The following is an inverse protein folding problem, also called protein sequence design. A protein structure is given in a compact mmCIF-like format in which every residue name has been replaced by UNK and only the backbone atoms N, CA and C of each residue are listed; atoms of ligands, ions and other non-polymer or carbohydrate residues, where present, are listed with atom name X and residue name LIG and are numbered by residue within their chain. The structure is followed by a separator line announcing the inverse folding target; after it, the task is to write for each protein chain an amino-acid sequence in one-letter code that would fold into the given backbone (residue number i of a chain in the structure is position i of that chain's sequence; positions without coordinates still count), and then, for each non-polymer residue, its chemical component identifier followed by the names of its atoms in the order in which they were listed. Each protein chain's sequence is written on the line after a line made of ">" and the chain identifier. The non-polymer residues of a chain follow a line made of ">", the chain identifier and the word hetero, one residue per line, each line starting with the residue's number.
data_IF_929040240800
#
_entry.id   IF_929040240800
#
_cell.length_a   1.000
_cell.length_b   1.000
_cell.length_c   1.000
_cell.angle_alpha   90.00
_cell.angle_beta   90.00
_cell.angle_gamma   90.00
#
_symmetry.space_group_name_H-M   'P 1'
#
loop_
_entity.id
_entity.type
_entity.pdbx_description
1 polymer ?
#
# COMPACT_ATOMS: atom_id res chain seq x y z
N UNK A 1 -58.17 -15.68 27.99
CA UNK A 1 -57.49 -14.25 27.72
C UNK A 1 -57.03 -14.65 26.19
N UNK A 2 -57.39 -14.21 25.17
CA UNK A 2 -57.22 -15.01 23.79
C UNK A 2 -56.41 -14.48 23.05
N UNK A 3 -55.59 -14.60 22.20
CA UNK A 3 -55.07 -14.12 21.37
C UNK A 3 -55.38 -15.18 19.85
N UNK A 4 -56.51 -15.14 18.80
CA UNK A 4 -56.23 -14.27 17.21
C UNK A 4 -54.83 -15.17 16.68
N UNK A 5 -54.73 -15.42 15.92
CA UNK A 5 -55.84 -15.86 14.57
C UNK A 5 -55.12 -15.97 13.17
N UNK A 6 -55.61 -17.21 12.70
CA UNK A 6 -55.17 -17.29 11.25
C UNK A 6 -54.67 -15.91 10.41
N UNK A 7 -53.46 -16.05 9.19
CA UNK A 7 -53.90 -16.06 8.07
C UNK A 7 -52.46 -16.46 7.18
N UNK A 8 -53.41 -17.60 6.08
CA UNK A 8 -52.33 -17.96 5.57
C UNK A 8 -52.20 -17.20 4.08
N UNK A 9 -50.95 -16.77 3.74
CA UNK A 9 -50.85 -16.36 2.23
C UNK A 9 -49.36 -16.66 1.65
N UNK A 10 -49.90 -17.72 0.37
CA UNK A 10 -48.60 -17.85 -1.14
C UNK A 10 -47.40 -17.87 -0.63
N UNK A 11 -46.84 -19.03 -0.24
CA UNK A 11 -45.39 -19.22 -0.73
C UNK A 11 -45.33 -19.99 -2.29
N UNK A 12 -45.65 -19.03 -2.73
CA UNK A 12 -45.51 -19.44 -4.58
C UNK A 12 -44.56 -18.73 -5.11
N UNK A 13 -43.20 -18.95 -5.51
CA UNK A 13 -42.99 -18.49 -6.76
C UNK A 13 -41.15 -17.69 -5.84
N UNK A 14 -40.42 -18.49 -5.55
CA UNK A 14 -38.93 -18.35 -6.32
C UNK A 14 -38.95 -19.48 -6.60
N UNK A 15 -38.55 -19.74 -8.03
CA UNK A 15 -38.03 -20.93 -8.53
C UNK A 15 -36.42 -21.03 -8.04
N UNK A 16 -35.98 -22.37 -7.46
CA UNK A 16 -34.84 -22.92 -7.83
C UNK A 16 -33.73 -22.42 -9.41
N UNK A 17 -33.16 -21.22 -9.55
CA UNK A 17 -32.18 -21.48 -10.67
C UNK A 17 -31.20 -21.10 -10.03
N UNK A 18 -30.40 -21.55 -10.78
CA UNK A 18 -28.74 -21.24 -11.29
C UNK A 18 -27.49 -21.03 -10.02
N UNK A 19 -26.91 -22.25 -9.85
CA UNK A 19 -25.07 -21.74 -9.13
C UNK A 19 -24.40 -20.88 -9.72
N UNK A 20 -25.11 -19.72 -10.46
CA UNK A 20 -24.20 -18.74 -11.54
C UNK A 20 -24.74 -17.23 -11.52
N UNK A 21 -24.29 -17.29 -10.69
CA UNK A 21 -23.91 -15.46 -10.70
C UNK A 21 -23.11 -14.92 -9.09
N UNK A 22 -22.13 -15.20 -9.47
CA UNK A 22 -21.08 -15.01 -8.54
C UNK A 22 -20.04 -13.88 -9.27
N UNK A 23 -20.73 -13.08 -9.75
CA UNK A 23 -19.77 -11.87 -10.69
C UNK A 23 -19.29 -11.31 -9.07
N UNK A 24 -17.99 -10.67 -9.79
CA UNK A 24 -17.01 -10.32 -9.54
C UNK A 24 -17.49 -9.14 -8.28
N UNK A 25 -16.44 -9.01 -7.15
CA UNK A 25 -16.88 -8.31 -6.14
C UNK A 25 -16.84 -6.55 -6.80
N UNK A 26 -17.59 -5.90 -6.63
CA UNK A 26 -17.58 -4.35 -7.43
C UNK A 26 -16.56 -3.32 -6.44
N UNK A 27 -15.31 -3.50 -7.32
CA UNK A 27 -13.88 -2.63 -6.56
C UNK A 27 -14.29 -1.14 -6.57
N UNK A 28 -16.02 -0.84 -7.39
CA UNK A 28 -16.03 0.47 -7.48
C UNK A 28 -16.32 1.27 -6.09
N UNK A 29 -16.56 0.43 -5.26
CA UNK A 29 -16.43 0.99 -3.81
C UNK A 29 -15.34 1.11 -2.93
N UNK A 30 -14.19 0.70 -3.51
CA UNK A 30 -13.11 0.63 -2.50
C UNK A 30 -12.24 2.40 -2.74
N UNK A 31 -11.41 2.68 -1.48
CA UNK A 31 -11.04 3.87 -1.35
C UNK A 31 -9.75 3.69 -2.91
N UNK A 32 -9.52 4.60 -3.04
CA UNK A 32 -8.63 4.81 -4.09
C UNK A 32 -7.29 3.82 -3.70
N UNK A 33 -6.48 4.15 -2.60
CA UNK A 33 -5.75 3.94 -2.08
C UNK A 33 -5.75 2.06 -2.18
N UNK A 34 -6.89 1.93 -1.87
CA UNK A 34 -6.98 0.43 -1.90
C UNK A 34 -6.94 -0.16 -3.34
N UNK A 35 -7.82 0.83 -4.31
CA UNK A 35 -7.78 0.38 -6.47
C UNK A 35 -6.27 0.82 -6.25
N UNK A 36 -5.83 1.23 -5.75
CA UNK A 36 -4.77 1.45 -6.79
C UNK A 36 -3.51 0.36 -6.26
N UNK A 37 -3.64 -0.02 -5.06
CA UNK A 37 -3.18 -1.38 -4.34
C UNK A 37 -3.92 -2.94 -4.70
N UNK A 38 -4.88 -2.74 -5.44
CA UNK A 38 -5.97 -3.95 -6.43
C UNK A 38 -6.26 -3.95 -7.59
N UNK A 39 -6.02 -2.89 -8.07
CA UNK A 39 -6.11 -2.75 -9.62
C UNK A 39 -4.85 -3.68 -9.87
N UNK A 40 -4.87 -4.85 -10.75
CA UNK A 40 -4.21 -5.25 -11.64
C UNK A 40 -2.92 -4.04 -11.86
N UNK A 41 -1.95 -4.59 -11.57
CA UNK A 41 -0.48 -3.34 -11.66
C UNK A 41 -0.47 -2.60 -12.66
N UNK A 42 -0.61 -1.43 -13.10
CA UNK A 42 -0.27 -0.64 -14.11
C UNK A 42 -0.01 -1.20 -15.70
N UNK A 43 -0.59 -1.54 -16.33
CA UNK A 43 -1.05 -2.41 -17.69
C UNK A 43 0.19 -2.94 -17.97
N UNK A 44 0.36 -4.78 -17.46
CA UNK A 44 1.37 -5.45 -17.81
C UNK A 44 1.95 -5.12 -19.17
N UNK A 45 3.65 -4.93 -19.06
CA UNK A 45 4.35 -4.77 -20.39
C UNK A 45 4.17 -5.27 -21.39
N UNK A 46 3.31 -6.41 -21.67
CA UNK A 46 2.79 -7.67 -22.67
C UNK A 46 1.61 -8.55 -22.21
N UNK A 47 0.67 -7.20 -22.76
CA UNK A 47 -0.86 -8.16 -21.95
C UNK A 47 -1.12 -9.40 -22.86
N UNK A 48 -0.46 -9.41 -24.16
CA UNK A 48 -1.28 -10.03 -25.48
C UNK A 48 -0.74 -11.64 -25.23
N UNK A 49 0.15 -12.06 -24.09
CA UNK A 49 0.77 -13.40 -24.10
C UNK A 49 1.59 -13.85 -24.35
N UNK A 50 2.55 -12.73 -25.00
CA UNK A 50 4.18 -12.94 -25.13
C UNK A 50 4.81 -12.67 -23.81
N UNK A 51 4.50 -12.83 -22.70
CA UNK A 51 4.94 -12.62 -21.62
C UNK A 51 6.12 -13.43 -20.82
N UNK A 52 6.93 -13.07 -21.84
CA UNK A 52 8.20 -13.85 -21.69
C UNK A 52 9.37 -12.43 -20.96
N UNK A 53 9.86 -11.94 -19.74
CA UNK A 53 10.58 -10.98 -19.25
C UNK A 53 11.84 -11.82 -19.13
N UNK A 54 13.44 -11.59 -19.59
CA UNK A 54 14.34 -11.40 -18.71
C UNK A 54 14.55 -11.34 -17.47
N UNK A 55 15.47 -11.52 -16.86
CA UNK A 55 15.66 -10.67 -16.04
C UNK A 55 16.28 -9.28 -15.49
N UNK A 56 16.88 -8.82 -16.34
CA UNK A 56 16.81 -7.85 -16.61
C UNK A 56 15.47 -6.76 -16.88
N UNK A 57 14.44 -6.99 -17.52
CA UNK A 57 13.38 -6.31 -17.84
C UNK A 57 12.51 -6.43 -16.25
N UNK A 58 12.53 -7.37 -15.99
CA UNK A 58 12.12 -7.62 -14.71
C UNK A 58 12.71 -6.64 -13.56
N UNK A 59 13.83 -6.67 -13.76
CA UNK A 59 14.42 -5.84 -12.83
C UNK A 59 14.26 -3.81 -12.64
N UNK A 60 14.17 -3.90 -14.10
CA UNK A 60 13.84 -2.60 -14.07
C UNK A 60 12.32 -1.94 -14.11
N UNK A 61 11.35 -3.47 -14.26
CA UNK A 61 10.08 -3.08 -14.00
C UNK A 61 10.09 -2.79 -12.49
N UNK A 62 10.29 -4.07 -11.71
CA UNK A 62 10.06 -3.88 -10.39
C UNK A 62 10.99 -3.10 -9.37
N UNK A 63 12.04 -2.75 -9.97
CA UNK A 63 12.81 -2.09 -9.32
C UNK A 63 14.06 -3.18 -8.23
N UNK A 64 13.83 -4.21 -8.62
CA UNK A 64 14.50 -5.01 -7.69
C UNK A 64 15.77 -5.54 -8.54
N UNK A 65 16.73 -5.97 -7.87
CA UNK A 65 18.24 -6.06 -8.61
C UNK A 65 18.29 -7.93 -9.03
N UNK A 66 18.66 -8.00 -9.78
CA UNK A 66 18.51 -9.34 -10.32
C UNK A 66 19.60 -10.41 -9.58
N UNK A 67 20.00 -10.00 -8.78
CA UNK A 67 20.16 -10.67 -7.55
C UNK A 67 19.77 -11.02 -6.45
N UNK A 68 18.82 -10.19 -6.38
CA UNK A 68 17.32 -10.35 -5.44
C UNK A 68 16.29 -11.22 -5.98
N UNK A 69 15.96 -11.17 -7.47
CA UNK A 69 14.80 -12.11 -7.83
C UNK A 69 15.69 -13.91 -7.86
N UNK A 70 16.96 -13.97 -8.21
CA UNK A 70 17.66 -15.09 -8.13
C UNK A 70 17.48 -15.80 -6.91
N UNK A 71 17.80 -14.63 -5.84
CA UNK A 71 17.69 -15.04 -4.19
C UNK A 71 16.05 -15.18 -4.00
N UNK A 72 15.45 -14.69 -4.46
CA UNK A 72 13.61 -15.26 -3.81
C UNK A 72 13.63 -16.34 -4.81
N UNK A 73 13.57 -16.80 -6.02
CA UNK A 73 13.92 -17.59 -6.04
C UNK A 73 14.60 -18.94 -5.75
N UNK A 74 15.47 -19.07 -4.80
CA UNK A 74 16.64 -19.55 -4.51
C UNK A 74 15.84 -20.07 -2.94
N UNK A 75 15.08 -18.92 -2.35
CA UNK A 75 14.34 -19.20 -1.09
C UNK A 75 13.51 -19.17 -0.94
N UNK A 76 12.80 -20.12 -2.58
CA UNK A 76 11.38 -20.78 -2.72
C UNK A 76 10.30 -19.47 -2.05
N UNK A 77 10.73 -18.15 -2.63
CA UNK A 77 9.49 -17.32 -2.50
C UNK A 77 8.81 -17.00 -3.66
N UNK A 78 9.38 -17.46 -4.76
CA UNK A 78 8.98 -17.70 -6.17
C UNK A 78 8.39 -19.04 -6.56
N UNK A 79 7.09 -19.48 -7.27
CA UNK A 79 7.91 -20.14 -7.99
C UNK A 79 8.52 -20.45 -9.20
N UNK A 80 8.78 -21.76 -9.45
CA UNK A 80 9.44 -22.08 -10.75
C UNK A 80 9.67 -21.43 -11.59
N UNK A 81 10.98 -20.68 -12.05
CA UNK A 81 10.77 -19.23 -13.33
C UNK A 81 11.17 -20.52 -14.61
N UNK A 82 10.17 -20.23 -15.55
CA UNK A 82 10.54 -21.39 -16.49
C UNK A 82 11.85 -20.32 -17.38
N UNK A 83 12.62 -21.31 -18.37
CA UNK A 83 13.92 -20.91 -19.40
C UNK A 83 13.54 -20.94 -20.21
N UNK A 84 13.95 -20.16 -21.26
CA UNK A 84 14.44 -20.42 -22.68
C UNK A 84 15.64 -21.86 -22.95
N UNK A 85 15.46 -21.71 -24.24
CA UNK A 85 16.31 -22.99 -24.75
C UNK A 85 17.63 -22.64 -24.71
N UNK A 86 17.98 -21.46 -24.26
CA UNK A 86 19.34 -20.90 -23.96
C UNK A 86 19.77 -21.03 -22.50
N UNK A 87 19.16 -21.52 -21.57
CA UNK A 87 19.02 -21.79 -19.95
C UNK A 87 18.56 -20.50 -19.51
N UNK A 88 18.27 -19.06 -19.94
CA UNK A 88 17.75 -18.28 -19.41
C UNK A 88 16.44 -17.72 -18.55
N UNK A 89 16.27 -17.53 -17.72
CA UNK A 89 15.07 -17.30 -16.96
C UNK A 89 14.22 -16.48 -17.69
N UNK A 90 13.34 -16.62 -17.80
CA UNK A 90 11.29 -16.30 -18.10
C UNK A 90 10.56 -15.80 -17.36
N UNK A 91 10.66 -14.52 -16.92
CA UNK A 91 9.56 -14.37 -16.71
C UNK A 91 7.85 -14.01 -17.21
N UNK A 92 6.92 -14.12 -16.65
CA UNK A 92 5.45 -14.00 -16.66
C UNK A 92 4.72 -13.10 -16.03
N UNK A 93 3.65 -12.71 -16.52
CA UNK A 93 3.05 -11.76 -16.16
C UNK A 93 2.27 -12.16 -14.42
N UNK A 94 2.32 -13.48 -14.09
CA UNK A 94 1.75 -14.18 -13.12
C UNK A 94 3.00 -13.97 -12.34
N UNK A 95 4.58 -13.56 -12.25
CA UNK A 95 5.30 -13.62 -11.52
C UNK A 95 5.42 -12.15 -11.40
N UNK A 96 5.42 -11.34 -12.43
CA UNK A 96 5.05 -9.55 -12.04
C UNK A 96 4.08 -9.65 -10.76
N UNK A 97 3.15 -9.98 -10.96
CA UNK A 97 2.04 -9.75 -10.23
C UNK A 97 2.38 -10.26 -8.49
N UNK A 98 2.89 -11.36 -8.42
CA UNK A 98 3.92 -12.01 -7.67
C UNK A 98 4.74 -11.18 -6.65
N UNK A 99 5.25 -10.61 -7.49
CA UNK A 99 6.57 -9.42 -7.31
C UNK A 99 6.11 -8.69 -6.55
N UNK A 100 4.82 -7.69 -7.32
CA UNK A 100 4.24 -6.79 -6.88
C UNK A 100 3.77 -6.80 -5.36
N UNK A 101 2.71 -8.23 -4.88
CA UNK A 101 2.27 -8.29 -3.80
C UNK A 101 3.82 -9.01 -2.69
N UNK A 102 4.37 -9.44 -3.40
CA UNK A 102 6.03 -9.59 -2.30
C UNK A 102 6.44 -8.49 -1.39
N UNK A 103 6.59 -7.33 -2.99
CA UNK A 103 6.96 -5.88 -2.73
C UNK A 103 6.43 -5.20 -1.54
N UNK A 104 4.74 -5.73 -1.47
CA UNK A 104 4.00 -4.65 -1.32
C UNK A 104 4.30 -5.27 0.49
N UNK A 105 4.23 -6.53 0.48
CA UNK A 105 4.14 -7.37 2.06
C UNK A 105 5.76 -7.31 2.26
N UNK A 106 6.97 -6.63 1.95
CA UNK A 106 8.19 -6.48 2.05
C UNK A 106 7.84 -5.05 2.94
N UNK A 107 6.80 -4.20 2.89
CA UNK A 107 7.08 -2.77 3.18
C UNK A 107 6.30 -2.45 4.32
N UNK A 108 5.42 -3.85 4.60
CA UNK A 108 4.78 -3.84 5.96
C UNK A 108 5.82 -3.88 6.63
N UNK A 109 6.49 -4.30 6.53
CA UNK A 109 7.56 -5.26 7.97
C UNK A 109 7.56 -6.41 8.24
N UNK A 110 6.86 -7.36 6.93
CA UNK A 110 6.43 -8.62 7.23
C UNK A 110 8.28 -9.56 6.87
N UNK A 111 8.38 -10.35 7.80
CA UNK A 111 9.63 -11.04 7.95
C UNK A 111 9.91 -11.74 6.63
N UNK A 112 10.62 -12.32 5.92
CA UNK A 112 11.11 -13.10 4.90
C UNK A 112 10.24 -14.19 5.21
N UNK A 113 10.55 -14.97 6.41
CA UNK A 113 9.88 -16.21 7.01
C UNK A 113 8.84 -16.06 6.75
N UNK A 114 7.65 -15.45 7.24
CA UNK A 114 6.46 -15.41 6.89
C UNK A 114 5.86 -15.08 5.22
N UNK A 115 6.79 -14.38 4.77
CA UNK A 115 6.60 -14.03 3.23
C UNK A 115 6.55 -15.72 2.69
N UNK A 116 7.82 -16.38 3.20
CA UNK A 116 8.06 -17.72 2.44
C UNK A 116 7.20 -18.90 3.04
N UNK A 117 6.26 -18.72 3.58
CA UNK A 117 5.29 -19.53 4.66
C UNK A 117 3.95 -18.93 4.05
N UNK A 118 3.53 -17.67 3.39
CA UNK A 118 2.30 -17.47 2.39
C UNK A 118 2.78 -18.00 1.30
N UNK A 119 4.14 -18.25 0.53
CA UNK A 119 4.10 -18.49 -0.43
C UNK A 119 3.79 -19.83 -0.67
N UNK A 120 4.38 -20.84 0.45
CA UNK A 120 4.00 -22.00 0.62
C UNK A 120 2.51 -22.43 0.62
N UNK A 121 1.84 -21.87 1.92
CA UNK A 121 0.15 -21.66 1.39
C UNK A 121 -0.26 -21.81 0.35
N UNK A 122 -0.02 -20.62 -0.33
CA UNK A 122 -0.41 -20.31 -1.57
C UNK A 122 0.02 -21.60 -2.93
N UNK A 123 0.63 -22.12 -2.61
CA UNK A 123 1.38 -22.85 -3.29
C UNK A 123 0.51 -24.50 -3.21
N UNK A 124 0.12 -24.40 -1.88
CA UNK A 124 -0.40 -25.54 -1.23
C UNK A 124 -2.47 -25.92 -1.93
N UNK A 125 -2.51 -24.27 -2.16
CA UNK A 125 -4.09 -24.63 -3.09
C UNK A 125 -5.17 -24.31 -1.83
N UNK A 126 -6.10 -23.92 -2.42
CA UNK A 126 -7.66 -23.46 -1.70
C UNK A 126 -7.55 -23.85 -0.43
N UNK A 127 -7.53 -24.79 0.08
CA UNK A 127 -7.86 -25.24 1.33
C UNK A 127 -7.09 -24.71 2.56
N UNK A 128 -5.90 -23.96 2.12
CA UNK A 128 -5.15 -23.18 3.19
C UNK A 128 -5.82 -21.78 2.97
N UNK A 129 -6.78 -21.50 2.23
CA UNK A 129 -7.49 -19.80 2.31
C UNK A 129 -7.71 -19.25 3.71
N UNK A 130 -8.18 -20.60 5.00
CA UNK A 130 -7.84 -19.39 5.98
C UNK A 130 -7.07 -19.28 6.82
N UNK A 131 -5.54 -19.74 6.55
CA UNK A 131 -4.17 -19.99 7.17
C UNK A 131 -3.46 -18.61 6.69
N UNK A 132 -4.15 -18.25 5.41
CA UNK A 132 -3.47 -17.20 4.33
C UNK A 132 -4.42 -15.86 4.97
N UNK A 133 -5.32 -15.98 4.97
CA UNK A 133 -6.68 -15.05 5.56
C UNK A 133 -5.49 -14.68 6.94
N UNK A 134 -5.57 -15.50 7.97
CA UNK A 134 -5.39 -15.46 9.35
C UNK A 134 -3.77 -14.01 9.50
N UNK A 135 -3.02 -14.97 8.64
CA UNK A 135 -1.66 -14.05 8.44
C UNK A 135 -1.57 -12.48 7.97
N UNK A 136 -2.46 -13.01 6.78
CA UNK A 136 -2.44 -11.40 6.18
C UNK A 136 -3.72 -10.36 7.01
N UNK A 137 -4.24 -10.67 8.26
CA UNK A 137 -5.21 -10.08 9.23
C UNK A 137 -4.06 -9.70 10.27
N UNK A 138 -3.52 -10.39 10.42
CA UNK A 138 -2.16 -10.55 11.39
C UNK A 138 -1.28 -9.32 11.13
N UNK A 139 -0.46 -8.93 9.66
CA UNK A 139 0.28 -8.09 9.04
C UNK A 139 -0.63 -6.99 9.24
N UNK A 140 -1.85 -7.02 9.08
CA UNK A 140 -2.81 -5.76 8.60
C UNK A 140 -2.97 -4.86 10.19
N UNK A 141 -3.18 -5.46 11.14
CA UNK A 141 -2.86 -5.56 12.19
C UNK A 141 -1.72 -4.09 12.51
N UNK A 142 -0.38 -5.55 12.35
CA UNK A 142 0.85 -4.31 12.81
C UNK A 142 0.92 -3.06 11.85
N UNK A 143 0.18 -3.04 10.44
CA UNK A 143 0.60 -2.18 9.81
C UNK A 143 -0.40 -0.98 10.35
N UNK A 144 -1.63 -0.91 11.04
CA UNK A 144 -2.41 -0.24 11.71
C UNK A 144 -1.87 0.76 12.63
N UNK A 145 -1.27 -0.54 13.92
CA UNK A 145 -0.08 0.10 14.81
C UNK A 145 0.71 1.22 14.34
N UNK A 146 1.42 0.71 13.41
CA UNK A 146 2.56 1.55 12.84
C UNK A 146 2.16 2.66 12.12
N UNK A 147 0.87 2.88 11.33
CA UNK A 147 0.24 4.01 10.89
C UNK A 147 -0.44 4.72 12.08
N UNK A 148 -0.86 4.74 13.05
CA UNK A 148 -1.05 4.97 14.56
C UNK A 148 -0.06 5.61 14.69
N UNK A 149 1.77 4.89 15.40
CA UNK A 149 2.45 6.32 15.71
C UNK A 149 3.31 6.64 14.79
N UNK A 150 2.88 6.19 13.72
CA UNK A 150 4.07 7.57 12.33
C UNK A 150 2.67 8.41 12.26
N UNK A 151 1.81 8.56 12.67
CA UNK A 151 0.43 9.82 12.98
C UNK A 151 0.68 10.46 14.48
N UNK A 152 1.36 9.91 14.93
CA UNK A 152 1.70 10.76 16.31
C UNK A 152 2.95 11.39 16.45
N UNK A 153 3.77 10.58 15.14
CA UNK A 153 5.37 11.01 15.47
C UNK A 153 5.08 12.64 14.66
N UNK A 154 4.15 12.18 13.25
CA UNK A 154 4.04 13.57 12.10
C UNK A 154 4.01 14.75 13.61
N UNK A 155 2.80 14.50 14.50
CA UNK A 155 2.01 15.43 15.16
C UNK A 155 3.15 16.33 16.07
N UNK A 156 4.30 15.59 16.04
CA UNK A 156 5.23 16.31 17.53
C UNK A 156 5.99 16.98 16.34
N UNK A 157 6.15 16.27 15.12
CA UNK A 157 7.20 17.30 13.81
C UNK A 157 6.59 18.26 13.49
N UNK A 158 5.72 18.55 13.08
CA UNK A 158 4.53 19.20 12.50
C UNK A 158 4.22 20.53 13.89
N UNK A 159 4.17 20.05 15.27
CA UNK A 159 4.41 21.79 16.17
C UNK A 159 6.03 21.84 16.88
N UNK A 160 6.61 21.18 16.41
CA UNK A 160 8.07 21.83 16.35
C UNK A 160 8.73 22.45 15.35
N UNK A 161 7.96 22.00 13.60
CA UNK A 161 8.55 22.96 13.16
C UNK A 161 7.84 24.35 13.01
N UNK A 162 6.08 24.34 13.39
CA UNK A 162 5.78 25.79 13.94
C UNK A 162 6.00 26.17 14.72
N UNK A 163 6.61 25.86 15.86
CA UNK A 163 7.41 26.35 17.02
C UNK A 163 8.60 27.06 16.51
N UNK A 164 9.51 26.48 15.82
CA UNK A 164 10.70 27.65 15.14
C UNK A 164 10.39 28.36 14.04
N UNK A 165 8.84 27.99 13.66
CA UNK A 165 8.75 29.14 12.92
C UNK A 165 8.28 30.57 13.64
N UNK A 166 7.34 30.41 14.23
CA UNK A 166 7.30 31.24 15.11
C UNK A 166 8.63 32.20 15.92
N UNK A 167 9.79 31.34 16.06
CA UNK A 167 11.19 31.98 16.63
C UNK A 167 11.46 32.64 15.76
N UNK A 168 11.82 31.98 14.24
CA UNK A 168 12.43 32.79 13.57
C UNK A 168 11.89 33.85 13.09
N UNK A 169 10.66 34.21 13.32
CA UNK A 169 9.51 35.41 13.13
C UNK A 169 9.89 36.38 13.98
N UNK A 170 9.84 35.97 15.14
CA UNK A 170 10.31 36.90 16.39
C UNK A 170 11.42 37.36 16.21
N UNK A 171 12.82 36.50 15.84
CA UNK A 171 13.80 36.79 15.80
C UNK A 171 14.29 37.95 14.78
N UNK A 172 13.19 37.39 13.34
CA UNK A 172 13.35 38.35 12.38
C UNK A 172 12.82 40.01 12.83
N UNK A 173 11.95 40.04 13.38
CA UNK A 173 11.32 41.10 14.15
C UNK A 173 12.12 42.32 15.00
N UNK A 174 12.70 41.15 15.76
CA UNK A 174 13.73 42.22 16.63
C UNK A 174 14.60 42.69 16.17
N UNK A 175 15.30 41.59 14.81
CA UNK A 175 16.39 41.89 14.02
C UNK A 175 16.07 43.65 13.38
N UNK A 176 15.04 43.66 12.79
CA UNK A 176 14.63 44.72 11.86
C UNK A 176 14.20 45.65 12.81
N UNK A 177 13.77 45.91 14.18
CA UNK A 177 13.69 46.69 14.93
C UNK A 177 14.98 47.70 15.41
N UNK A 178 16.07 46.85 16.00
CA UNK A 178 16.93 47.28 16.46
C UNK A 178 17.98 47.84 14.77
N UNK A 179 17.75 47.17 13.67
CA UNK A 179 18.23 48.49 12.22
C UNK A 179 17.44 49.22 11.88
N UNK A 180 16.39 49.65 12.38
CA UNK A 180 15.69 51.12 11.92
C UNK A 180 16.63 52.31 12.06
N UNK A 181 16.69 53.19 11.47
CA UNK A 181 17.44 54.31 12.34
C UNK A 181 16.98 55.07 12.75
N UNK A 182 17.68 55.51 14.26
CA UNK A 182 17.26 56.43 15.38
C UNK A 182 17.27 57.61 14.42
N UNK A 183 15.78 57.97 14.05
CA UNK A 183 15.86 59.62 13.79
C UNK A 183 16.46 60.36 14.13
N UNK A 184 17.58 61.20 13.55
CA UNK A 184 18.28 62.20 14.36
C UNK A 184 17.49 63.30 14.25
N UNK A 185 17.88 64.23 15.57
CA UNK A 185 16.92 64.76 16.05
C UNK A 185 16.44 66.24 15.08
N UNK A 186 15.43 66.26 14.87
CA UNK A 186 15.24 67.47 14.30
C UNK A 186 15.22 69.66 15.00
N UNK A 187 15.91 69.91 14.25
CA UNK A 187 16.49 71.23 15.07
C UNK A 187 15.81 72.16 15.45
N UNK A 188 15.87 72.57 17.00
CA UNK A 188 15.05 73.16 17.86
C UNK A 188 15.48 74.54 17.97
N UNK A 189 14.93 75.48 16.34
CA UNK A 189 14.64 76.84 16.13
C UNK A 189 14.34 77.89 17.45
N UNK A 190 14.88 78.63 17.26
CA UNK A 190 13.94 79.98 17.93
C UNK A 190 15.07 80.25 19.53
N UNK A 191 15.52 81.25 20.04
CA UNK A 191 15.59 82.68 19.61
C UNK A 191 15.01 83.52 20.49
N UNK A 192 15.57 84.60 20.91
CA UNK A 192 15.31 85.73 21.59
C UNK A 192 16.28 85.68 23.12
#
# INVERSE_FOLDING_TARGET
>A
MPASGRSALAWSGLQRSSVEDMTVTDTTSLPAVVRDCLAEPDPLPRPDGDDRYTISEVAELTGLTPHTLRWYERIGLMQHIDRSHSGQRRYSNADLRWLSLVGKLRLTGMSVADMIRYAELARAGEHTFAERQELLQATRRDVLTRIAELQGTLSVLDYKIDHYAGKIDRHARTRTAEAAPRAEGAPRAEGA
#
